data_IF_128705305698
#
_entry.id   IF_128705305698
#
_cell.length_a   1.000
_cell.length_b   1.000
_cell.length_c   1.000
_cell.angle_alpha   90.00
_cell.angle_beta   90.00
_cell.angle_gamma   90.00
#
_symmetry.space_group_name_H-M   'P 1'
#
loop_
_entity.id
_entity.type
_entity.pdbx_description
1 polymer ?
#
# COMPACT_ATOMS: atom_id res chain seq x y z
N UNK A 1 41.80 17.26 -10.14
CA UNK A 1 40.91 17.15 -9.16
C UNK A 1 39.14 16.57 -9.46
N UNK A 2 39.12 15.16 -9.60
CA UNK A 2 37.92 14.08 -9.13
C UNK A 2 37.69 14.64 -7.79
N UNK A 3 36.03 14.92 -7.40
CA UNK A 3 35.26 13.53 -7.92
C UNK A 3 33.44 13.93 -8.27
N UNK A 4 33.31 13.73 -9.03
CA UNK A 4 31.64 13.95 -9.24
C UNK A 4 30.92 13.22 -8.18
N UNK A 5 29.98 13.86 -7.75
CA UNK A 5 28.69 13.76 -6.59
C UNK A 5 28.24 12.34 -7.49
N UNK A 6 28.07 11.62 -6.45
CA UNK A 6 27.26 10.22 -6.87
C UNK A 6 25.40 10.28 -6.26
N UNK A 7 24.72 10.09 -7.13
CA UNK A 7 23.87 9.92 -6.59
C UNK A 7 23.05 8.55 -5.95
N UNK A 8 24.05 8.63 -4.64
CA UNK A 8 23.07 6.97 -4.20
C UNK A 8 21.59 7.31 -3.37
N UNK A 9 21.27 8.69 -3.60
CA UNK A 9 19.94 8.90 -2.83
C UNK A 9 18.67 8.19 -2.92
N UNK A 10 18.26 7.24 -4.03
CA UNK A 10 16.84 7.13 -4.30
C UNK A 10 16.19 5.82 -4.35
N UNK A 11 16.95 4.89 -4.22
CA UNK A 11 16.85 3.29 -4.44
C UNK A 11 15.53 3.36 -3.35
N UNK A 12 15.59 3.52 -2.05
CA UNK A 12 14.32 3.69 -1.33
C UNK A 12 13.46 4.60 -1.60
N UNK A 13 13.54 5.02 -1.41
CA UNK A 13 12.43 6.24 -1.83
C UNK A 13 11.77 5.66 -3.11
N UNK A 14 12.46 5.69 -4.19
CA UNK A 14 11.63 4.34 -5.06
C UNK A 14 10.51 3.81 -5.04
N UNK A 15 11.09 2.70 -4.31
CA UNK A 15 10.64 1.22 -3.49
C UNK A 15 9.25 1.72 -2.81
N UNK A 16 9.57 2.75 -1.61
CA UNK A 16 8.38 3.43 -1.21
C UNK A 16 7.15 4.00 -1.99
N UNK A 17 8.05 4.91 -3.22
CA UNK A 17 6.67 5.31 -4.06
C UNK A 17 5.99 4.10 -4.97
N UNK A 18 6.87 3.02 -5.59
CA UNK A 18 6.00 1.87 -6.51
C UNK A 18 5.13 1.48 -5.49
N UNK A 19 5.31 1.04 -4.15
CA UNK A 19 4.25 0.30 -3.09
C UNK A 19 2.76 1.55 -2.75
N UNK A 20 3.40 2.81 -2.35
CA UNK A 20 2.19 3.55 -2.49
C UNK A 20 1.60 3.75 -4.04
N UNK A 21 1.82 3.75 -4.84
CA UNK A 21 1.08 3.67 -6.13
C UNK A 21 -0.19 2.78 -6.22
N UNK A 22 0.53 1.14 -5.71
CA UNK A 22 -0.42 0.30 -5.77
C UNK A 22 -1.19 0.09 -4.62
N UNK A 23 -1.11 0.46 -3.62
CA UNK A 23 -2.03 0.66 -2.64
C UNK A 23 -3.25 1.64 -3.23
N UNK A 24 -2.88 2.95 -3.70
CA UNK A 24 -3.98 3.64 -3.97
C UNK A 24 -4.45 3.33 -4.94
N UNK A 25 -4.23 2.37 -5.71
CA UNK A 25 -5.38 1.61 -6.97
C UNK A 25 -5.97 0.48 -6.12
N UNK A 26 -5.29 -0.31 -5.13
CA UNK A 26 -5.68 -1.27 -4.32
C UNK A 26 -7.23 -0.69 -3.26
N UNK A 27 -7.11 0.22 -3.02
CA UNK A 27 -8.29 1.27 -2.31
C UNK A 27 -9.41 1.68 -2.97
N UNK A 28 -9.30 2.18 -4.24
CA UNK A 28 -9.70 2.52 -5.28
C UNK A 28 -10.75 1.60 -5.89
N UNK A 29 -10.22 0.31 -6.16
CA UNK A 29 -10.92 -1.15 -6.63
C UNK A 29 -12.03 -1.40 -5.25
N UNK A 30 -11.01 -1.43 -4.25
CA UNK A 30 -12.22 -1.94 -2.96
C UNK A 30 -13.15 -0.74 -3.08
N UNK A 31 -13.14 0.42 -3.02
CA UNK A 31 -13.92 1.54 -2.92
C UNK A 31 -15.38 1.07 -3.77
N UNK A 32 -14.60 0.93 -5.04
CA UNK A 32 -15.37 0.63 -6.11
C UNK A 32 -16.40 -0.47 -6.30
N UNK A 33 -16.01 -1.75 -5.80
CA UNK A 33 -16.51 -3.11 -5.21
C UNK A 33 -17.48 -2.73 -4.11
N UNK A 34 -17.00 -2.15 -2.56
CA UNK A 34 -18.33 -1.97 -1.65
C UNK A 34 -19.49 -1.00 -2.25
N UNK A 35 -19.73 -0.14 -3.03
CA UNK A 35 -20.36 0.71 -3.97
C UNK A 35 -21.24 -0.36 -4.65
N UNK A 36 -20.49 -1.32 -5.46
CA UNK A 36 -21.68 -2.49 -6.49
C UNK A 36 -22.02 -3.29 -5.59
N UNK A 37 -21.49 -3.88 -4.28
CA UNK A 37 -22.09 -4.86 -3.42
C UNK A 37 -22.99 -4.14 -2.27
N UNK A 38 -23.45 -3.06 -2.57
CA UNK A 38 -24.41 -1.96 -1.38
C UNK A 38 -25.40 -2.92 -1.40
N UNK A 39 -26.33 -3.59 -2.41
CA UNK A 39 -27.61 -3.93 -2.25
C UNK A 39 -27.67 -5.65 -1.67
N UNK A 40 -26.26 -6.08 -2.24
CA UNK A 40 -26.36 -7.52 -0.81
C UNK A 40 -25.64 -7.20 0.28
N UNK A 41 -25.15 -6.22 0.56
CA UNK A 41 -24.73 -5.94 1.82
C UNK A 41 -26.04 -5.51 3.01
N UNK A 42 -27.04 -4.69 1.90
CA UNK A 42 -28.33 -4.30 2.55
C UNK A 42 -29.08 -5.33 2.92
N UNK A 43 -29.01 -6.44 2.45
CA UNK A 43 -29.76 -7.81 2.46
C UNK A 43 -29.17 -8.44 3.56
N UNK A 44 -27.58 -8.56 3.59
CA UNK A 44 -26.83 -9.26 4.95
C UNK A 44 -27.59 -8.88 6.23
N UNK A 45 -28.49 -7.15 6.14
CA UNK A 45 -28.15 -6.63 7.67
C UNK A 45 -27.62 -5.57 7.58
N UNK A 46 -26.49 -5.05 7.11
CA UNK A 46 -25.72 -4.09 7.01
C UNK A 46 -26.47 -2.83 6.92
N UNK A 47 -26.12 -1.98 7.63
CA UNK A 47 -27.25 -0.66 7.63
C UNK A 47 -26.37 0.95 7.01
N UNK A 48 -27.24 1.57 7.02
CA UNK A 48 -26.11 2.85 5.79
C UNK A 48 -24.82 3.46 6.72
N UNK A 49 -25.21 3.47 8.29
CA UNK A 49 -23.64 3.66 8.89
C UNK A 49 -22.72 2.97 8.78
N UNK A 50 -23.13 2.07 8.70
CA UNK A 50 -21.50 0.67 8.02
C UNK A 50 -20.64 1.55 6.64
N UNK A 51 -22.12 1.69 5.46
CA UNK A 51 -21.47 2.12 4.26
C UNK A 51 -21.02 3.28 4.85
N UNK A 52 -21.35 4.27 5.34
CA UNK A 52 -21.04 5.46 5.24
C UNK A 52 -19.32 5.72 6.13
N UNK A 53 -18.93 4.68 6.96
CA UNK A 53 -18.13 4.72 7.73
C UNK A 53 -16.75 3.83 6.76
N UNK A 54 -16.94 2.41 6.23
CA UNK A 54 -16.07 2.14 5.06
C UNK A 54 -16.09 3.01 3.97
N UNK A 55 -16.91 3.77 2.97
CA UNK A 55 -16.96 4.78 1.86
C UNK A 55 -15.95 5.53 2.66
N UNK A 56 -15.66 6.48 4.13
CA UNK A 56 -15.22 7.41 4.27
C UNK A 56 -13.91 6.65 4.54
N UNK A 57 -13.27 5.72 5.42
CA UNK A 57 -12.47 5.09 4.90
C UNK A 57 -11.53 4.74 4.10
N UNK A 58 -12.12 4.14 3.15
CA UNK A 58 -11.63 3.99 1.92
C UNK A 58 -11.12 5.29 1.24
N UNK A 59 -11.76 6.18 1.22
CA UNK A 59 -11.96 7.38 0.71
C UNK A 59 -10.20 8.35 1.22
N UNK A 60 -10.70 8.15 2.74
CA UNK A 60 -9.91 8.80 3.71
C UNK A 60 -7.81 8.29 3.22
N UNK A 61 -7.86 6.94 3.65
CA UNK A 61 -6.97 6.16 3.23
C UNK A 61 -6.37 6.75 1.90
N UNK A 62 -7.12 6.81 1.19
CA UNK A 62 -6.53 6.69 -0.39
C UNK A 62 -5.61 8.37 -0.61
N UNK A 63 -6.64 9.49 0.23
CA UNK A 63 -6.33 10.47 0.26
C UNK A 63 -4.58 10.82 1.11
N UNK A 64 -4.38 10.08 1.89
CA UNK A 64 -3.56 10.29 2.65
C UNK A 64 -2.56 9.65 2.29
N UNK A 65 -2.40 8.11 0.99
CA UNK A 65 -1.23 7.92 0.33
C UNK A 65 -1.40 8.87 -1.05
N UNK A 66 -2.36 9.24 -1.17
CA UNK A 66 -1.73 10.52 -2.14
C UNK A 66 -1.12 11.65 -1.90
N UNK A 67 -1.55 11.97 -0.93
CA UNK A 67 -0.75 13.45 -0.21
C UNK A 67 0.63 12.63 0.55
N UNK A 68 0.81 11.70 0.55
CA UNK A 68 2.11 11.24 0.61
C UNK A 68 2.09 11.16 2.84
N UNK A 69 1.05 11.70 3.04
CA UNK A 69 0.94 11.16 4.77
C UNK A 69 0.97 9.98 5.33
N UNK A 70 0.61 9.19 4.60
CA UNK A 70 1.05 7.88 4.82
C UNK A 70 1.41 6.57 3.72
N UNK A 71 1.99 5.39 3.98
CA UNK A 71 3.21 5.10 3.42
C UNK A 71 3.41 3.26 3.69
N UNK A 72 3.48 2.49 2.90
CA UNK A 72 3.24 1.17 3.35
C UNK A 72 4.92 0.83 2.90
N UNK A 73 5.85 0.26 3.97
CA UNK A 73 7.32 -0.30 3.87
C UNK A 73 7.23 -1.72 3.69
N UNK A 74 8.08 -2.43 2.88
CA UNK A 74 8.08 -4.04 3.17
C UNK A 74 9.37 -3.91 3.65
N UNK A 75 9.94 -4.66 4.74
CA UNK A 75 10.76 -4.49 5.36
C UNK A 75 11.50 -6.10 5.61
N UNK A 76 12.86 -6.08 5.15
CA UNK A 76 13.51 -7.19 5.41
C UNK A 76 14.46 -7.26 6.65
N UNK A 77 14.21 -8.12 7.78
CA UNK A 77 15.27 -7.76 8.62
C UNK A 77 15.80 -9.37 8.91
N UNK A 78 17.09 -8.73 9.14
CA UNK A 78 17.98 -9.89 9.43
C UNK A 78 18.99 -9.87 10.31
N UNK A 79 19.71 -10.85 10.89
CA UNK A 79 20.64 -10.75 11.81
C UNK A 79 22.23 -10.35 10.90
N UNK A 80 23.39 -9.30 11.38
CA UNK A 80 24.12 -9.43 11.27
C UNK A 80 24.89 -10.50 10.48
N UNK A 81 24.80 -11.04 9.30
CA UNK A 81 25.74 -12.22 8.91
C UNK A 81 24.67 -12.49 7.85
N UNK A 82 23.87 -12.86 8.28
CA UNK A 82 22.11 -13.73 7.68
C UNK A 82 22.61 -13.69 6.26
N UNK A 83 22.63 -15.01 5.88
CA UNK A 83 22.84 -14.97 4.03
C UNK A 83 21.44 -15.73 4.07
N UNK A 84 20.30 -15.11 3.57
CA UNK A 84 19.07 -15.68 3.25
C UNK A 84 19.50 -16.82 2.06
N UNK A 85 18.78 -17.98 1.52
CA UNK A 85 18.54 -18.66 0.57
C UNK A 85 17.89 -17.49 -0.13
N UNK A 86 18.33 -17.72 -1.54
CA UNK A 86 17.34 -16.43 -2.60
C UNK A 86 15.88 -17.34 -2.30
N UNK A 87 14.64 -16.51 -1.99
CA UNK A 87 13.53 -17.25 -2.20
C UNK A 87 12.68 -17.44 -3.68
N UNK A 88 12.90 -18.79 -3.34
CA UNK A 88 12.65 -19.72 -4.62
C UNK A 88 13.61 -20.73 -5.34
N UNK A 89 14.81 -21.14 -4.19
CA UNK A 89 16.19 -21.83 -4.75
C UNK A 89 16.35 -23.09 -3.52
N UNK A 90 14.92 -23.69 -3.26
CA UNK A 90 15.25 -25.22 -2.76
C UNK A 90 15.00 -26.34 -3.48
N UNK A 91 16.41 -26.60 -4.23
CA UNK A 91 16.00 -27.95 -4.57
C UNK A 91 15.87 -28.84 -3.61
#
# INVERSE_FOLDING_TARGET
>A
MNTAEEPQRNSCAAEEQIWNTNVVRTLRLWHDNLRRTRHSLEALGYDQAFFRLWEFYLCYCEGGFLERSIGTAQLLLAKPAARPAPFGLSA
#
